data_IF_425197402988
#
_entry.id   IF_425197402988
#
_cell.length_a   1.000
_cell.length_b   1.000
_cell.length_c   1.000
_cell.angle_alpha   90.00
_cell.angle_beta   90.00
_cell.angle_gamma   90.00
#
_symmetry.space_group_name_H-M   'P 1'
#
loop_
_entity.id
_entity.type
_entity.pdbx_description
1 polymer ?
#
# COMPACT_ATOMS: atom_id res chain seq x y z
N UNK A 1 4.83 9.52 -52.76
CA UNK A 1 3.58 8.07 -52.83
C UNK A 1 4.36 6.73 -53.61
N UNK A 2 4.78 5.76 -52.83
CA UNK A 2 3.82 4.90 -52.86
C UNK A 2 4.81 3.25 -52.09
N UNK A 3 5.95 4.10 -51.40
CA UNK A 3 6.68 2.57 -50.69
C UNK A 3 6.50 2.56 -48.91
N UNK A 4 6.06 3.82 -48.35
CA UNK A 4 6.09 3.51 -46.70
C UNK A 4 5.07 2.76 -46.51
N UNK A 5 3.90 2.32 -47.00
CA UNK A 5 2.60 1.88 -46.36
C UNK A 5 2.49 0.34 -46.47
N UNK A 6 3.63 -0.52 -47.48
CA UNK A 6 3.66 -1.37 -47.46
C UNK A 6 4.40 -2.50 -46.46
N UNK A 7 5.59 -1.60 -45.85
CA UNK A 7 6.04 -2.15 -44.62
C UNK A 7 5.35 -2.11 -42.87
N UNK A 8 4.22 -1.21 -43.24
CA UNK A 8 3.77 -1.31 -41.74
C UNK A 8 2.26 -2.33 -41.70
N UNK A 9 2.09 -2.79 -43.44
CA UNK A 9 0.85 -3.42 -43.50
C UNK A 9 1.05 -5.07 -42.84
N UNK A 10 2.76 -5.32 -43.38
CA UNK A 10 3.17 -6.82 -43.58
C UNK A 10 2.93 -7.03 -41.55
N UNK A 11 3.48 -6.19 -40.74
CA UNK A 11 4.03 -6.22 -39.35
C UNK A 11 2.62 -6.36 -38.19
N UNK A 12 1.54 -5.63 -39.07
CA UNK A 12 -0.28 -6.08 -38.19
C UNK A 12 -0.47 -7.55 -38.12
N UNK A 13 -0.34 -7.86 -39.71
CA UNK A 13 -0.88 -9.20 -40.02
C UNK A 13 0.05 -10.27 -39.31
N UNK A 14 1.34 -10.31 -38.87
CA UNK A 14 1.58 -11.27 -37.79
C UNK A 14 1.26 -11.02 -36.44
N UNK A 15 0.53 -9.74 -36.25
CA UNK A 15 0.25 -9.69 -34.71
C UNK A 15 -1.02 -10.01 -34.76
N UNK A 16 -1.96 -10.12 -35.47
CA UNK A 16 -3.21 -10.78 -35.68
C UNK A 16 -3.44 -12.14 -35.91
N UNK A 17 -3.01 -13.06 -36.78
CA UNK A 17 -2.51 -14.71 -36.97
C UNK A 17 -1.65 -14.92 -35.43
N UNK A 18 -0.90 -14.18 -34.26
CA UNK A 18 -0.87 -15.07 -33.60
C UNK A 18 -1.70 -14.61 -32.16
N UNK A 19 -2.70 -13.86 -32.34
CA UNK A 19 -3.63 -13.79 -31.58
C UNK A 19 -4.82 -14.40 -31.75
N UNK A 20 -5.35 -14.99 -32.77
CA UNK A 20 -6.24 -15.98 -33.12
C UNK A 20 -5.88 -17.24 -32.77
N UNK A 21 -4.45 -17.93 -33.06
CA UNK A 21 -4.25 -19.11 -32.45
C UNK A 21 -4.34 -19.42 -30.82
N UNK A 22 -4.37 -18.01 -29.92
CA UNK A 22 -4.38 -18.66 -28.40
C UNK A 22 -5.53 -18.37 -27.71
N UNK A 23 -6.29 -17.82 -28.58
CA UNK A 23 -7.89 -17.84 -27.85
C UNK A 23 -9.18 -18.22 -28.86
N UNK A 24 -8.94 -19.96 -28.27
CA UNK A 24 -10.45 -20.15 -29.02
C UNK A 24 -11.42 -19.99 -27.94
N UNK A 25 -12.11 -18.83 -28.32
CA UNK A 25 -13.62 -18.43 -27.92
C UNK A 25 -14.58 -17.50 -28.90
N UNK A 26 -15.27 -18.43 -29.60
CA UNK A 26 -16.16 -17.89 -30.83
C UNK A 26 -16.98 -17.52 -30.16
N UNK A 27 -17.84 -16.35 -30.45
CA UNK A 27 -19.70 -16.19 -30.13
C UNK A 27 -19.82 -15.65 -29.26
N UNK A 28 -19.80 -14.01 -28.99
CA UNK A 28 -20.99 -13.43 -28.78
C UNK A 28 -21.02 -12.29 -28.69
N UNK A 29 -21.85 -11.77 -29.82
CA UNK A 29 -22.57 -10.19 -30.12
C UNK A 29 -22.10 -8.84 -29.70
N UNK A 30 -21.49 -8.38 -30.47
CA UNK A 30 -21.30 -6.38 -30.67
C UNK A 30 -22.57 -5.98 -29.68
N UNK A 31 -22.84 -5.55 -28.67
CA UNK A 31 -23.80 -4.42 -28.26
C UNK A 31 -22.90 -3.25 -27.60
N UNK A 32 -22.05 -2.15 -28.50
CA UNK A 32 -21.57 -0.92 -27.79
C UNK A 32 -22.79 -0.02 -27.69
N UNK A 33 -23.78 0.21 -26.80
CA UNK A 33 -24.27 1.12 -26.19
C UNK A 33 -23.24 2.18 -25.69
N UNK A 34 -23.25 3.42 -26.43
CA UNK A 34 -22.70 4.66 -25.59
C UNK A 34 -24.01 5.21 -24.72
N UNK A 35 -23.48 5.68 -23.70
CA UNK A 35 -24.49 6.60 -22.97
C UNK A 35 -24.52 8.18 -23.26
N UNK A 36 -25.69 8.74 -23.70
CA UNK A 36 -25.54 9.87 -24.26
C UNK A 36 -25.81 10.58 -22.32
N UNK A 37 -24.98 11.82 -22.16
CA UNK A 37 -25.28 12.30 -21.08
C UNK A 37 -26.60 13.20 -20.11
N UNK A 38 -27.56 13.20 -21.17
CA UNK A 38 -28.23 14.70 -21.22
C UNK A 38 -29.89 14.16 -20.92
N UNK A 39 -30.11 12.97 -20.34
CA UNK A 39 -31.70 12.61 -19.88
C UNK A 39 -32.02 12.14 -18.51
N UNK A 40 -32.34 13.32 -18.05
CA UNK A 40 -32.94 13.48 -16.01
C UNK A 40 -34.11 12.45 -16.78
N UNK A 41 -34.07 11.66 -15.60
CA UNK A 41 -35.44 10.49 -15.23
C UNK A 41 -36.43 11.40 -13.94
N UNK A 42 -37.29 11.72 -14.40
CA UNK A 42 -38.65 12.57 -13.74
C UNK A 42 -39.27 10.96 -12.51
N UNK A 43 -38.76 10.76 -11.85
CA UNK A 43 -38.64 9.55 -11.34
C UNK A 43 -40.25 10.72 -10.40
N UNK A 44 -41.45 10.02 -10.75
CA UNK A 44 -42.70 10.10 -10.12
C UNK A 44 -43.15 9.20 -9.11
N UNK A 45 -42.99 9.34 -7.80
CA UNK A 45 -43.36 8.68 -6.39
C UNK A 45 -44.43 8.55 -5.91
N UNK A 46 -45.40 7.83 -6.78
CA UNK A 46 -46.42 7.19 -5.98
C UNK A 46 -46.32 6.35 -4.62
N UNK A 47 -46.92 7.10 -3.28
CA UNK A 47 -46.41 5.97 -1.91
C UNK A 47 -47.63 4.94 -2.10
N UNK A 48 -47.22 4.33 -2.56
CA UNK A 48 -48.52 2.96 -2.15
C UNK A 48 -47.46 2.39 -1.48
N UNK A 49 -47.51 2.80 0.67
CA UNK A 49 -46.95 1.64 1.72
C UNK A 49 -47.69 0.79 1.44
N UNK A 50 -46.96 -0.49 0.59
CA UNK A 50 -47.03 -1.91 1.18
C UNK A 50 -46.19 -2.05 2.69
N UNK A 51 -46.75 -2.23 3.77
CA UNK A 51 -46.39 -2.86 4.43
C UNK A 51 -45.75 -4.30 4.65
N UNK A 52 -44.06 -3.87 3.80
CA UNK A 52 -43.70 -5.61 3.89
C UNK A 52 -42.84 -5.60 5.10
N UNK A 53 -43.26 -6.14 5.68
CA UNK A 53 -42.91 -7.37 6.69
C UNK A 53 -41.91 -8.20 6.11
N UNK A 54 -40.52 -8.01 5.37
CA UNK A 54 -39.66 -8.84 4.86
C UNK A 54 -39.36 -9.47 5.85
N UNK A 55 -39.61 -10.55 6.34
CA UNK A 55 -38.98 -11.47 7.11
C UNK A 55 -37.84 -12.22 6.22
N UNK A 56 -36.44 -12.19 6.46
CA UNK A 56 -35.82 -12.43 5.37
C UNK A 56 -35.33 -14.20 6.08
N UNK A 57 -35.42 -15.06 5.56
CA UNK A 57 -34.85 -16.38 5.13
C UNK A 57 -33.22 -15.99 5.07
N UNK A 58 -32.51 -16.53 6.13
CA UNK A 58 -31.03 -16.85 6.19
C UNK A 58 -31.16 -17.51 4.70
N UNK A 59 -30.07 -16.28 3.82
CA UNK A 59 -29.91 -16.87 2.47
C UNK A 59 -28.90 -17.78 2.32
N UNK A 60 -28.36 -18.32 1.31
CA UNK A 60 -27.26 -19.14 0.71
C UNK A 60 -26.15 -18.18 0.92
N UNK A 61 -25.16 -17.92 2.05
CA UNK A 61 -23.94 -17.12 1.94
C UNK A 61 -23.24 -17.49 0.92
N UNK A 62 -22.81 -17.10 0.06
CA UNK A 62 -21.72 -17.14 -0.93
C UNK A 62 -20.57 -16.35 -0.61
N UNK A 63 -19.79 -16.74 0.03
CA UNK A 63 -18.32 -15.87 0.56
C UNK A 63 -17.11 -16.11 -0.96
N UNK A 64 -17.00 -15.23 -1.37
CA UNK A 64 -16.19 -15.20 -2.62
C UNK A 64 -14.90 -14.73 -1.87
N UNK A 65 -14.54 -14.05 -0.57
CA UNK A 65 -13.29 -13.19 -0.24
C UNK A 65 -11.80 -14.67 -0.66
N UNK A 66 -11.78 -15.39 -0.35
CA UNK A 66 -11.12 -16.77 -0.44
C UNK A 66 -10.45 -16.51 -1.89
N UNK A 67 -11.67 -16.22 -3.16
CA UNK A 67 -10.84 -16.33 -4.47
C UNK A 67 -10.44 -14.88 -4.72
N UNK A 68 -10.93 -13.97 -4.09
CA UNK A 68 -10.64 -12.23 -4.29
C UNK A 68 -9.35 -12.49 -3.38
N UNK A 69 -8.76 -13.22 -2.61
CA UNK A 69 -7.99 -13.25 -1.43
C UNK A 69 -6.66 -13.92 -2.41
N UNK A 70 -7.14 -14.58 -3.55
CA UNK A 70 -5.67 -15.31 -4.04
C UNK A 70 -5.65 -14.56 -5.27
N UNK A 71 -7.01 -13.96 -6.25
CA UNK A 71 -6.17 -13.23 -7.37
C UNK A 71 -5.53 -11.81 -6.94
N UNK A 72 -5.43 -10.91 -5.63
CA UNK A 72 -5.17 -10.18 -5.28
C UNK A 72 -3.43 -10.59 -4.92
N UNK A 73 -3.50 -11.46 -3.83
CA UNK A 73 -2.14 -12.05 -3.88
C UNK A 73 -1.24 -12.13 -4.72
N UNK A 74 -1.76 -12.58 -5.90
CA UNK A 74 -0.91 -12.85 -6.89
C UNK A 74 -0.36 -11.21 -7.50
N UNK A 75 -0.91 -10.20 -7.26
CA UNK A 75 -0.71 -9.12 -7.94
C UNK A 75 -0.02 -8.44 -7.02
N UNK A 76 -0.46 -8.39 -5.88
CA UNK A 76 0.20 -8.04 -4.47
C UNK A 76 1.60 -8.65 -4.47
N UNK A 77 2.12 -10.13 -4.28
CA UNK A 77 3.67 -10.20 -4.14
C UNK A 77 4.12 -9.58 -5.01
N UNK A 78 3.64 -9.90 -6.21
CA UNK A 78 5.16 -8.98 -7.64
C UNK A 78 5.41 -7.69 -6.55
N UNK A 79 4.14 -6.74 -6.44
CA UNK A 79 4.81 -5.47 -6.07
C UNK A 79 5.85 -5.32 -5.01
N UNK A 80 5.30 -6.53 -3.70
CA UNK A 80 5.85 -6.66 -2.68
C UNK A 80 7.42 -7.09 -2.69
N UNK A 81 7.25 -8.04 -3.74
CA UNK A 81 8.75 -8.74 -4.34
C UNK A 81 9.51 -7.28 -4.61
N UNK A 82 9.15 -6.90 -5.74
CA UNK A 82 9.87 -5.58 -6.60
C UNK A 82 9.92 -4.64 -5.26
N UNK A 83 9.49 -3.88 -4.54
CA UNK A 83 9.63 -3.08 -3.92
C UNK A 83 10.80 -3.35 -3.03
N UNK A 84 10.56 -4.70 -2.22
CA UNK A 84 11.36 -5.15 -1.07
C UNK A 84 13.10 -5.00 -1.25
N UNK A 85 13.32 -5.68 -3.26
CA UNK A 85 14.15 -5.96 -3.73
C UNK A 85 15.02 -4.03 -4.34
N UNK A 86 14.13 -3.16 -4.32
CA UNK A 86 14.68 -1.50 -4.36
C UNK A 86 15.25 -1.61 -2.83
N UNK A 87 14.55 -2.09 -1.74
CA UNK A 87 14.86 -1.34 -0.68
C UNK A 87 16.27 -1.51 -0.21
N UNK A 88 16.35 -2.98 -0.47
CA UNK A 88 17.16 -3.35 0.19
C UNK A 88 19.06 -3.01 -0.71
N UNK A 89 18.58 -2.76 -1.78
CA UNK A 89 19.71 -1.87 -2.79
C UNK A 89 19.84 -0.49 -2.41
N UNK A 90 18.49 0.16 -2.24
CA UNK A 90 18.68 1.47 -1.74
C UNK A 90 19.54 1.67 -0.56
N UNK A 91 19.07 0.86 0.47
CA UNK A 91 20.09 0.34 2.10
C UNK A 91 21.81 0.15 1.29
N UNK A 92 21.29 -0.83 0.52
CA UNK A 92 23.41 -0.70 0.16
C UNK A 92 23.87 0.63 -0.30
N UNK A 93 22.99 1.31 -0.85
CA UNK A 93 24.02 2.50 -1.90
C UNK A 93 23.94 3.57 -0.79
N UNK A 94 23.16 3.79 0.44
CA UNK A 94 23.09 4.80 1.41
C UNK A 94 24.52 4.65 2.16
N UNK A 95 24.31 3.57 2.60
CA UNK A 95 25.28 2.88 3.36
C UNK A 95 27.08 3.06 2.99
N UNK A 96 27.72 3.14 2.10
CA UNK A 96 28.71 2.82 1.34
C UNK A 96 28.83 4.37 0.62
N UNK A 97 28.96 5.34 1.55
CA UNK A 97 30.43 6.78 0.32
C UNK A 97 31.49 6.73 0.52
N UNK A 98 31.56 5.94 -0.72
CA UNK A 98 33.04 6.16 -1.41
C UNK A 98 33.49 7.82 -1.57
N UNK A 99 34.12 8.27 -0.99
CA UNK A 99 34.74 9.65 -1.09
C UNK A 99 35.57 9.40 -3.15
N UNK A 100 35.79 8.23 -3.09
CA UNK A 100 36.74 8.22 -4.16
C UNK A 100 35.60 7.88 -5.43
N UNK A 101 35.26 8.58 -7.04
CA UNK A 101 34.50 8.68 -7.62
C UNK A 101 34.11 7.32 -8.39
N UNK A 102 35.63 6.62 -8.92
CA UNK A 102 35.75 5.39 -9.67
C UNK A 102 35.32 4.14 -8.91
N UNK A 103 35.64 4.44 -7.66
CA UNK A 103 35.46 3.23 -6.72
C UNK A 103 33.96 2.99 -6.10
N UNK A 104 32.81 4.59 -5.84
CA UNK A 104 31.56 4.25 -6.30
C UNK A 104 31.08 3.98 -7.23
N UNK A 105 31.36 3.77 -8.72
CA UNK A 105 30.85 3.74 -9.89
C UNK A 105 31.09 2.17 -9.79
N UNK A 106 31.98 1.87 -9.01
CA UNK A 106 32.31 0.12 -9.36
C UNK A 106 31.17 -0.29 -8.18
N UNK A 107 31.26 0.17 -7.34
CA UNK A 107 29.75 -0.48 -6.18
C UNK A 107 28.67 0.02 -6.82
N UNK A 108 28.37 0.59 -6.96
CA UNK A 108 27.30 1.00 -7.82
C UNK A 108 27.00 -0.40 -9.03
N UNK A 109 27.49 -0.16 -9.79
CA UNK A 109 27.60 -1.81 -10.47
C UNK A 109 27.71 -3.26 -9.96
N UNK A 110 28.49 -3.14 -8.84
CA UNK A 110 28.48 -4.52 -7.99
C UNK A 110 26.76 -5.03 -7.34
N UNK A 111 26.00 -3.86 -6.96
CA UNK A 111 24.64 -3.53 -6.47
C UNK A 111 23.85 -4.14 -7.13
N UNK A 112 24.12 -3.60 -8.53
CA UNK A 112 23.04 -4.07 -9.48
C UNK A 112 24.09 -3.72 -10.95
N UNK A 113 23.44 -5.26 -11.78
CA UNK A 113 24.13 -4.76 -13.32
C UNK A 113 22.91 -3.57 -14.05
N UNK A 114 24.32 -2.96 -14.47
CA UNK A 114 23.66 -1.86 -15.48
C UNK A 114 23.83 -2.30 -16.92
N UNK A 115 22.18 -2.04 -17.44
CA UNK A 115 22.04 -2.59 -19.06
C UNK A 115 23.52 -2.15 -19.82
N UNK A 116 23.60 -2.38 -20.51
CA UNK A 116 24.60 -1.92 -21.80
C UNK A 116 24.22 -0.93 -22.88
N UNK A 117 24.39 0.06 -23.05
CA UNK A 117 23.50 1.31 -24.02
C UNK A 117 23.34 0.75 -25.36
N UNK A 118 24.56 -0.01 -26.24
CA UNK A 118 23.89 -0.57 -27.55
C UNK A 118 22.78 -1.75 -27.69
N UNK A 119 22.08 -2.25 -26.11
CA UNK A 119 21.48 -2.79 -25.86
C UNK A 119 19.43 -2.43 -26.00
N UNK A 120 19.86 -0.86 -25.48
CA UNK A 120 18.68 -0.11 -25.78
C UNK A 120 18.54 1.02 -26.52
N UNK A 121 18.13 0.73 -27.96
CA UNK A 121 17.80 2.17 -28.60
C UNK A 121 16.50 2.93 -28.48
N UNK A 122 16.07 2.46 -27.76
CA UNK A 122 15.23 4.09 -27.25
C UNK A 122 14.82 3.75 -26.09
N UNK A 123 14.33 4.86 -25.57
CA UNK A 123 14.45 4.81 -24.01
C UNK A 123 12.86 4.14 -23.82
N UNK A 124 13.12 2.95 -22.57
CA UNK A 124 11.90 2.15 -21.98
C UNK A 124 10.89 3.04 -21.77
N UNK A 125 11.39 4.29 -21.06
CA UNK A 125 10.18 5.34 -20.45
C UNK A 125 9.05 6.10 -21.45
N UNK A 126 9.85 6.74 -22.60
CA UNK A 126 8.70 7.56 -23.58
C UNK A 126 8.94 6.94 -25.09
N UNK A 127 10.38 6.02 -25.46
CA UNK A 127 9.69 5.26 -26.79
C UNK A 127 10.68 6.28 -27.57
N UNK A 128 11.64 7.71 -27.02
CA UNK A 128 12.36 8.16 -28.04
C UNK A 128 13.49 7.49 -28.41
N UNK A 129 14.38 7.20 -29.23
CA UNK A 129 15.34 6.91 -29.66
C UNK A 129 16.56 7.86 -29.63
N UNK A 130 17.71 7.06 -28.52
CA UNK A 130 18.76 7.86 -28.04
C UNK A 130 19.98 8.26 -29.27
N UNK A 131 20.61 9.07 -28.85
CA UNK A 131 21.45 9.70 -29.73
C UNK A 131 22.48 10.53 -29.30
N UNK A 132 23.19 11.75 -30.17
CA UNK A 132 23.95 12.44 -29.60
C UNK A 132 23.40 13.86 -28.26
N UNK A 133 22.00 14.23 -28.41
CA UNK A 133 21.35 15.07 -28.29
C UNK A 133 20.89 14.20 -26.72
N UNK A 134 20.23 13.24 -26.74
CA UNK A 134 19.47 12.03 -25.64
C UNK A 134 20.52 10.64 -25.86
N UNK A 135 21.18 11.10 -24.37
CA UNK A 135 22.46 10.48 -23.54
C UNK A 135 21.45 9.54 -22.90
N UNK A 136 22.48 7.98 -22.60
CA UNK A 136 21.78 7.11 -22.28
C UNK A 136 22.33 7.72 -20.23
N UNK A 137 21.26 7.06 -19.40
CA UNK A 137 21.07 7.34 -17.62
C UNK A 137 20.97 5.72 -17.25
N UNK A 138 21.55 5.34 -16.39
CA UNK A 138 21.39 4.02 -15.66
C UNK A 138 20.59 4.41 -14.43
N UNK A 139 19.84 3.73 -13.90
CA UNK A 139 19.21 3.94 -13.10
C UNK A 139 19.95 2.60 -11.60
N UNK A 140 20.05 3.33 -10.72
CA UNK A 140 20.85 3.04 -9.57
C UNK A 140 20.46 1.94 -9.10
N UNK A 141 18.85 1.84 -8.59
CA UNK A 141 18.71 0.79 -8.14
C UNK A 141 18.02 -0.80 -8.82
N UNK A 142 17.38 -0.44 -10.33
CA UNK A 142 17.37 -1.77 -11.03
C UNK A 142 18.35 -2.06 -12.32
N UNK A 143 19.88 -0.67 -12.69
CA UNK A 143 19.92 -0.52 -13.98
C UNK A 143 19.62 -0.95 -15.10
N UNK A 144 18.08 -0.18 -14.83
CA UNK A 144 17.83 -0.06 -16.76
C UNK A 144 18.47 1.15 -16.99
N UNK A 145 18.30 1.44 -18.38
CA UNK A 145 18.68 2.83 -19.31
C UNK A 145 17.26 3.76 -19.57
N UNK A 146 17.43 4.85 -19.22
CA UNK A 146 16.46 5.95 -19.50
C UNK A 146 16.95 7.05 -19.93
N UNK A 147 16.35 8.18 -20.44
CA UNK A 147 16.94 9.65 -20.88
C UNK A 147 16.91 10.57 -19.60
N UNK A 148 16.89 11.55 -19.86
CA UNK A 148 17.15 12.69 -18.65
C UNK A 148 15.73 12.74 -18.32
N UNK A 149 14.98 13.18 -19.14
CA UNK A 149 13.40 13.35 -19.13
C UNK A 149 12.45 12.46 -18.34
N UNK A 150 12.89 11.37 -18.21
CA UNK A 150 12.68 9.94 -18.06
C UNK A 150 13.47 9.53 -16.50
N UNK A 151 14.15 10.06 -16.07
CA UNK A 151 14.73 9.89 -14.71
C UNK A 151 14.52 10.91 -13.41
N UNK A 152 14.72 10.67 -12.96
CA UNK A 152 13.78 11.20 -11.36
C UNK A 152 15.35 11.16 -10.59
N UNK A 153 15.26 12.62 -9.52
CA UNK A 153 16.52 12.16 -8.25
C UNK A 153 15.67 11.79 -6.75
N UNK A 154 16.02 11.19 -6.03
CA UNK A 154 15.74 11.23 -4.75
C UNK A 154 16.54 11.40 -3.66
N UNK A 155 16.89 12.18 -2.37
CA UNK A 155 17.50 12.44 -2.12
C UNK A 155 17.94 11.47 -0.86
N UNK A 156 19.30 11.56 -0.12
CA UNK A 156 19.61 10.25 0.45
C UNK A 156 18.56 10.03 1.90
N UNK A 157 17.91 11.57 2.45
CA UNK A 157 17.45 11.57 3.37
C UNK A 157 16.03 10.97 3.16
N UNK A 158 15.39 11.33 1.48
CA UNK A 158 14.25 10.09 1.53
C UNK A 158 14.41 8.54 1.15
N UNK A 159 15.72 8.57 1.06
CA UNK A 159 15.83 6.95 0.83
C UNK A 159 15.81 6.22 2.12
N UNK A 160 16.79 7.41 3.27
CA UNK A 160 16.99 6.59 4.96
C UNK A 160 15.54 6.80 5.52
N UNK A 161 14.64 7.36 5.24
CA UNK A 161 13.31 7.36 5.65
C UNK A 161 12.49 5.77 5.37
N UNK A 162 13.03 5.30 3.70
CA UNK A 162 12.31 4.54 3.60
C UNK A 162 12.89 3.20 3.96
N UNK A 163 14.29 3.41 4.35
CA UNK A 163 14.86 1.96 5.18
C UNK A 163 15.18 1.69 6.22
N UNK A 164 14.64 2.36 7.12
CA UNK A 164 14.90 2.72 8.75
C UNK A 164 13.92 1.11 8.80
N UNK A 165 14.16 -0.02 9.72
CA UNK A 165 12.86 -0.54 9.99
C UNK A 165 12.08 0.57 10.70
N UNK A 166 10.80 0.07 10.92
CA UNK A 166 9.37 0.61 11.09
C UNK A 166 9.51 0.36 13.06
N UNK A 167 10.11 1.38 13.81
CA UNK A 167 10.25 0.74 15.15
C UNK A 167 8.82 1.11 15.50
N UNK A 168 8.62 -0.84 16.27
CA UNK A 168 7.29 -1.01 16.91
C UNK A 168 7.43 0.33 17.79
N UNK A 169 6.15 0.54 17.69
CA UNK A 169 5.45 1.68 18.52
C UNK A 169 5.78 1.57 20.05
N UNK A 170 6.41 0.67 20.52
CA UNK A 170 6.86 0.72 22.24
C UNK A 170 7.75 1.29 22.68
N UNK A 171 8.94 2.07 22.07
CA UNK A 171 9.06 2.29 22.29
C UNK A 171 9.59 4.32 22.67
N UNK A 172 8.63 4.68 22.02
CA UNK A 172 8.07 6.29 22.02
C UNK A 172 7.81 6.21 23.40
N UNK A 173 7.04 5.89 24.06
CA UNK A 173 6.83 6.75 25.80
C UNK A 173 7.85 6.13 27.00
N UNK A 174 9.13 5.76 26.53
CA UNK A 174 10.37 5.84 27.58
C UNK A 174 11.38 6.84 27.58
N UNK A 175 11.55 7.66 26.61
CA UNK A 175 12.61 8.45 26.15
C UNK A 175 12.44 10.30 26.92
N UNK A 176 11.79 9.73 28.05
CA UNK A 176 12.10 10.98 29.09
C UNK A 176 12.53 10.39 29.98
N UNK A 177 13.99 11.23 30.74
CA UNK A 177 14.65 10.91 31.50
C UNK A 177 15.57 9.86 31.89
N UNK A 178 17.19 9.52 31.48
CA UNK A 178 18.16 9.82 32.18
C UNK A 178 18.99 9.46 31.46
N UNK A 179 20.48 9.23 31.40
CA UNK A 179 21.68 9.02 30.55
C UNK A 179 22.51 7.81 31.17
N UNK A 180 22.51 6.73 29.77
CA UNK A 180 23.51 5.67 30.15
C UNK A 180 24.44 5.39 29.09
N UNK A 181 26.10 5.21 29.44
CA UNK A 181 26.58 4.46 28.92
C UNK A 181 26.55 3.64 27.82
N UNK A 182 27.17 5.12 26.54
CA UNK A 182 28.30 3.90 25.49
C UNK A 182 28.78 2.25 25.13
N UNK A 183 27.92 2.25 24.20
CA UNK A 183 28.45 1.57 22.82
C UNK A 183 28.01 1.99 21.60
N UNK A 184 29.30 1.85 20.79
CA UNK A 184 29.80 2.56 19.58
C UNK A 184 28.42 2.18 18.78
N UNK A 185 28.10 3.29 17.81
CA UNK A 185 27.39 3.74 16.66
C UNK A 185 28.14 5.27 16.10
N UNK A 186 29.49 4.91 15.10
CA UNK A 186 30.08 6.08 14.62
C UNK A 186 28.88 6.81 13.75
N UNK A 187 27.92 6.74 13.65
CA UNK A 187 27.22 7.07 12.95
C UNK A 187 26.55 8.51 13.54
N UNK A 188 26.44 9.21 14.27
CA UNK A 188 26.64 10.47 15.12
C UNK A 188 27.69 11.11 15.05
N UNK A 189 28.81 10.93 14.37
CA UNK A 189 29.98 12.50 14.22
C UNK A 189 30.03 13.12 12.89
N UNK A 190 29.16 12.44 11.95
CA UNK A 190 29.10 12.96 10.23
C UNK A 190 28.51 14.13 10.15
N UNK A 191 28.06 14.95 11.39
CA UNK A 191 27.34 16.03 10.69
C UNK A 191 27.87 17.39 11.31
N UNK A 192 29.17 16.94 11.55
CA UNK A 192 30.25 18.54 11.79
C UNK A 192 31.39 18.82 10.90
N UNK A 193 31.23 18.23 9.72
CA UNK A 193 32.06 18.20 8.29
C UNK A 193 31.10 18.65 6.86
N UNK A 194 30.62 19.23 7.03
CA UNK A 194 29.65 19.81 5.41
C UNK A 194 29.97 21.02 5.40
N UNK A 195 30.85 21.80 5.17
CA UNK A 195 31.45 22.48 3.89
C UNK A 195 31.04 22.50 2.41
N UNK A 196 29.87 22.49 2.21
CA UNK A 196 30.19 22.18 0.38
C UNK A 196 28.71 21.69 0.32
N UNK A 197 27.29 22.07 -0.03
CA UNK A 197 25.86 22.09 -0.45
C UNK A 197 26.24 20.85 -1.75
N UNK A 198 26.44 19.67 -1.91
CA UNK A 198 26.01 19.12 -2.97
C UNK A 198 25.23 18.12 -2.56
N UNK A 199 23.97 17.88 -2.82
CA UNK A 199 22.85 17.20 -2.14
C UNK A 199 22.99 15.85 -2.72
N UNK A 200 23.55 15.16 -1.61
CA UNK A 200 23.12 13.67 -2.08
C UNK A 200 22.33 12.55 -2.75
N UNK A 201 22.09 12.69 -4.28
CA UNK A 201 21.06 12.46 -4.76
C UNK A 201 21.38 11.07 -5.30
N UNK A 202 20.32 10.00 -5.67
CA UNK A 202 20.55 9.38 -6.48
C UNK A 202 19.37 9.17 -7.42
N UNK A 203 20.33 8.85 -8.87
CA UNK A 203 19.41 9.02 -10.24
C UNK A 203 18.46 7.46 -10.37
N UNK A 204 16.93 7.41 -10.21
CA UNK A 204 16.24 6.46 -10.60
C UNK A 204 15.34 6.63 -11.99
N UNK A 205 14.77 5.67 -12.01
CA UNK A 205 14.25 5.25 -13.52
C UNK A 205 12.30 6.15 -12.92
N UNK A 206 11.48 6.01 -13.62
CA UNK A 206 10.23 6.32 -13.30
C UNK A 206 9.83 5.20 -12.34
N UNK A 207 9.58 3.96 -12.55
CA UNK A 207 8.92 2.79 -12.04
C UNK A 207 9.41 2.39 -10.60
N UNK A 208 10.50 2.49 -10.56
CA UNK A 208 11.53 2.67 -9.56
C UNK A 208 10.79 4.06 -8.25
N UNK A 209 10.72 4.93 -8.99
CA UNK A 209 10.33 6.39 -8.03
C UNK A 209 8.83 6.13 -7.80
N UNK A 210 8.17 5.42 -9.08
CA UNK A 210 6.31 5.19 -8.27
C UNK A 210 6.73 4.10 -7.68
N UNK A 211 7.25 3.00 -7.20
CA UNK A 211 7.43 2.00 -6.25
C UNK A 211 7.59 2.28 -5.03
N UNK A 212 8.83 3.05 -4.82
CA UNK A 212 9.39 3.73 -3.64
C UNK A 212 7.87 5.21 -3.04
N UNK A 213 7.53 5.81 -3.69
CA UNK A 213 6.68 6.78 -3.10
C UNK A 213 5.29 5.75 -3.24
N UNK A 214 5.33 4.66 -3.37
CA UNK A 214 3.82 3.97 -2.96
C UNK A 214 4.45 3.33 -1.37
N UNK A 215 5.65 2.69 -1.45
CA UNK A 215 5.87 2.41 -0.32
C UNK A 215 5.61 3.33 1.20
N UNK A 216 6.27 4.46 0.60
CA UNK A 216 6.45 5.82 1.22
C UNK A 216 4.68 6.11 2.06
N UNK A 217 3.93 6.04 1.16
CA UNK A 217 2.30 6.58 1.60
C UNK A 217 2.28 4.98 2.21
N UNK A 218 2.32 4.01 2.28
CA UNK A 218 2.27 2.92 3.10
C UNK A 218 2.29 2.90 4.26
N UNK A 219 4.22 3.09 4.55
CA UNK A 219 4.51 4.13 6.15
C UNK A 219 3.51 4.45 6.75
N UNK A 220 3.26 5.82 5.81
CA UNK A 220 2.50 7.11 6.29
C UNK A 220 1.43 6.24 6.95
N UNK A 221 0.24 5.82 6.04
CA UNK A 221 -0.83 4.86 6.15
C UNK A 221 -0.32 3.88 7.42
N UNK A 222 0.50 3.42 7.68
CA UNK A 222 0.62 2.27 8.77
C UNK A 222 1.13 3.03 10.23
N UNK A 223 1.68 3.88 9.46
CA UNK A 223 2.24 5.20 11.29
C UNK A 223 0.95 6.12 11.81
N UNK A 224 -0.09 6.70 10.66
CA UNK A 224 -1.75 7.10 10.69
C UNK A 224 -2.59 6.06 10.61
N UNK A 225 -2.77 5.81 12.26
CA UNK A 225 -3.95 5.05 12.17
C UNK A 225 -5.27 6.01 11.89
N UNK A 226 -6.09 5.52 10.72
CA UNK A 226 -7.11 6.42 10.71
C UNK A 226 -8.27 6.62 11.33
N UNK A 227 -8.90 7.69 11.46
CA UNK A 227 -9.71 7.81 12.46
C UNK A 227 -11.35 6.52 12.52
N UNK A 228 -11.44 6.46 11.70
CA UNK A 228 -12.40 4.98 11.14
C UNK A 228 -12.33 4.36 11.66
N UNK A 229 -10.50 3.58 11.75
CA UNK A 229 -9.81 2.48 12.16
C UNK A 229 -10.56 2.32 14.08
N UNK A 230 -9.73 3.39 14.17
CA UNK A 230 -10.08 4.41 15.84
C UNK A 230 -10.97 4.20 16.77
N UNK A 231 -12.54 4.28 15.97
CA UNK A 231 -13.63 4.33 16.42
C UNK A 231 -14.44 2.97 16.22
N UNK A 232 -13.78 2.02 15.16
CA UNK A 232 -14.11 0.60 15.19
C UNK A 232 -13.10 -0.17 15.76
N UNK A 233 -12.63 -0.01 16.50
CA UNK A 233 -11.11 -0.60 17.76
C UNK A 233 -12.23 -0.12 18.81
N UNK A 234 -12.86 1.12 19.10
CA UNK A 234 -13.10 1.29 19.96
C UNK A 234 -14.60 1.50 20.39
N UNK A 235 -15.32 0.38 19.13
CA UNK A 235 -16.77 -0.06 19.23
C UNK A 235 -16.44 -1.25 19.61
N UNK A 236 -15.45 -1.99 19.21
CA UNK A 236 -15.22 -3.65 18.82
C UNK A 236 -14.43 -3.44 21.02
N UNK A 237 -13.84 -2.90 21.55
CA UNK A 237 -13.98 -2.66 23.01
C UNK A 237 -14.81 -2.76 23.78
N UNK A 238 -15.75 -2.07 23.17
CA UNK A 238 -17.01 -1.35 23.81
C UNK A 238 -17.90 -3.21 23.85
N UNK A 239 -17.80 -3.77 22.63
CA UNK A 239 -18.93 -4.66 22.62
C UNK A 239 -17.99 -6.31 23.01
N UNK A 240 -16.66 -6.20 23.18
CA UNK A 240 -16.18 -6.73 23.76
C UNK A 240 -16.18 -6.98 25.58
N UNK A 241 -16.29 -5.76 26.08
CA UNK A 241 -16.07 -5.27 27.69
C UNK A 241 -18.08 -5.94 28.11
N UNK A 242 -19.07 -5.46 26.79
CA UNK A 242 -20.58 -5.93 27.38
C UNK A 242 -20.91 -7.58 27.33
N UNK A 243 -19.65 -8.23 26.23
CA UNK A 243 -19.74 -9.20 25.84
C UNK A 243 -19.58 -10.23 27.53
N UNK A 244 -18.73 -9.35 27.83
CA UNK A 244 -18.06 -10.29 29.21
C UNK A 244 -19.30 -10.37 30.51
N UNK A 245 -19.53 -8.67 30.50
CA UNK A 245 -20.63 -8.21 32.19
C UNK A 245 -21.46 -8.90 32.08
N UNK A 246 -22.42 -9.51 30.44
CA UNK A 246 -23.50 -9.60 30.51
C UNK A 246 -23.88 -11.40 31.18
N UNK A 247 -23.02 -11.65 30.83
CA UNK A 247 -22.70 -13.36 31.53
C UNK A 247 -22.78 -13.35 33.13
N UNK A 248 -22.42 -12.58 33.64
CA UNK A 248 -21.41 -12.00 35.20
C UNK A 248 -22.99 -11.39 35.56
N UNK A 249 -23.50 -10.61 35.02
CA UNK A 249 -24.90 -9.64 34.99
C UNK A 249 -25.93 -11.03 35.61
N UNK A 250 -26.04 -11.88 34.56
CA UNK A 250 -26.99 -12.86 35.05
C UNK A 250 -27.36 -14.30 35.98
N UNK A 251 -25.89 -14.39 35.98
CA UNK A 251 -25.67 -15.24 37.14
C UNK A 251 -25.94 -14.31 38.86
N UNK A 252 -25.46 -13.50 38.65
CA UNK A 252 -25.56 -12.79 39.67
C UNK A 252 -27.05 -12.45 40.30
N UNK A 253 -27.85 -12.34 38.95
CA UNK A 253 -29.53 -12.09 39.45
C UNK A 253 -30.02 -13.27 39.72
N UNK A 254 -29.89 -14.63 38.35
CA UNK A 254 -30.28 -15.93 39.43
C UNK A 254 -29.91 -16.39 40.38
N UNK A 255 -28.68 -16.00 41.17
CA UNK A 255 -28.28 -16.39 42.09
C UNK A 255 -29.14 -15.75 43.07
N UNK A 256 -29.31 -14.11 43.06
CA UNK A 256 -30.21 -13.40 44.12
C UNK A 256 -31.80 -13.75 43.74
N UNK A 257 -32.39 -14.02 42.70
CA UNK A 257 -33.58 -14.73 42.33
C UNK A 257 -33.87 -16.10 42.95
N UNK A 258 -33.09 -16.64 42.72
CA UNK A 258 -32.67 -18.28 44.05
C UNK A 258 -32.96 -17.97 45.38
N UNK A 259 -32.27 -16.98 45.95
CA UNK A 259 -32.43 -16.84 47.50
C UNK A 259 -30.78 -16.97 47.89
N UNK A 260 -29.58 -16.77 47.16
CA UNK A 260 -28.40 -17.37 47.77
C UNK A 260 -27.88 -15.78 47.81
N UNK A 261 -27.26 -15.70 49.24
CA UNK A 261 -26.73 -14.73 49.65
C UNK A 261 -25.11 -14.24 48.92
N UNK A 262 -24.88 -14.77 47.76
CA UNK A 262 -23.18 -14.62 47.26
C UNK A 262 -22.66 -13.67 46.89
N UNK A 263 -24.18 -12.52 46.49
CA UNK A 263 -24.04 -11.26 45.76
C UNK A 263 -24.48 -10.21 46.73
N UNK A 264 -24.40 -9.29 46.58
CA UNK A 264 -24.92 -7.92 47.01
C UNK A 264 -26.34 -7.51 45.71
N UNK A 265 -27.17 -6.80 46.34
CA UNK A 265 -28.01 -6.31 45.19
C UNK A 265 -27.20 -4.63 44.84
N UNK A 266 -26.63 -4.37 46.07
CA UNK A 266 -25.18 -3.17 45.10
C UNK A 266 -24.34 -3.25 44.49
N UNK A 267 -23.99 -5.05 44.05
CA UNK A 267 -22.86 -4.72 42.73
C UNK A 267 -23.73 -5.15 41.90
N UNK A 268 -24.83 -5.66 41.82
CA UNK A 268 -25.70 -6.12 40.52
C UNK A 268 -25.96 -4.96 40.21
N UNK A 269 -26.66 -3.77 40.69
CA UNK A 269 -27.03 -2.47 40.45
C UNK A 269 -25.55 -1.77 39.78
N UNK A 270 -24.69 -1.60 40.33
CA UNK A 270 -23.36 -1.28 39.66
C UNK A 270 -23.10 -1.88 38.37
N UNK A 271 -23.05 -3.42 37.76
CA UNK A 271 -22.70 -3.89 36.92
C UNK A 271 -23.86 -3.50 35.85
N UNK A 272 -24.88 -3.51 36.31
CA UNK A 272 -26.13 -3.23 35.46
C UNK A 272 -25.88 -1.79 34.53
N UNK A 273 -25.37 -0.65 35.62
CA UNK A 273 -25.49 0.61 35.08
C UNK A 273 -24.30 0.75 34.25
N UNK A 274 -23.11 -0.31 34.38
CA UNK A 274 -21.56 -0.25 34.08
C UNK A 274 -22.26 -0.85 32.17
N UNK A 275 -23.14 -1.96 32.48
CA UNK A 275 -23.62 -2.45 31.20
C UNK A 275 -24.40 -1.30 30.12
N UNK A 276 -25.52 -1.04 30.87
CA UNK A 276 -25.87 0.30 30.36
C UNK A 276 -25.53 1.40 29.37
N UNK A 277 -24.57 1.75 30.67
CA UNK A 277 -23.39 3.07 29.60
C UNK A 277 -22.58 2.64 28.64
N UNK A 278 -21.92 1.21 28.55
CA UNK A 278 -21.64 0.68 27.79
C UNK A 278 -22.52 0.38 26.64
N UNK A 279 -23.55 0.22 26.45
CA UNK A 279 -24.39 0.14 25.21
C UNK A 279 -25.08 1.46 24.96
N UNK A 280 -24.93 2.25 25.61
CA UNK A 280 -25.21 3.81 25.39
C UNK A 280 -23.97 4.21 24.13
N UNK A 281 -23.19 4.12 24.62
CA UNK A 281 -21.81 4.43 24.17
C UNK A 281 -21.58 3.74 22.34
N UNK A 282 -22.29 2.25 22.32
CA UNK A 282 -22.28 1.56 21.43
C UNK A 282 -23.32 2.09 20.33
N UNK A 283 -24.59 2.66 20.94
CA UNK A 283 -24.98 3.12 19.96
C UNK A 283 -25.40 4.60 19.44
N UNK A 284 -23.64 5.54 20.39
CA UNK A 284 -23.60 6.68 19.97
C UNK A 284 -22.74 6.85 18.97
N UNK A 285 -21.88 5.39 18.23
CA UNK A 285 -21.31 5.40 17.74
C UNK A 285 -21.66 4.94 15.68
#
# INVERSE_FOLDING_TARGET
MTASLLHQTFSLKRLHKAKRKILKQDTLDNDFIKPSFDAEPVFTVKSDFVDISWEQDIGLLSNHTQYFKMLRDKKINRYVIETNKLLIRLDKLICDISSDPEKKKEYEKSIVPWVADSDVPLCPGCAKSFGLSRRWHHCRLCGYVMCNSCSFFISYDFARKLTLPAISDDQRLLQKSSPVSRKGSAASLMSVVNIGSDHQNLRICKDCNMLLQRHDKMLDLKNHRPVLVQLYERLRECMSEVNKLVPQYKEMIESLNSGETDYQLQDVHELKFKITKLAERIDAH
#
